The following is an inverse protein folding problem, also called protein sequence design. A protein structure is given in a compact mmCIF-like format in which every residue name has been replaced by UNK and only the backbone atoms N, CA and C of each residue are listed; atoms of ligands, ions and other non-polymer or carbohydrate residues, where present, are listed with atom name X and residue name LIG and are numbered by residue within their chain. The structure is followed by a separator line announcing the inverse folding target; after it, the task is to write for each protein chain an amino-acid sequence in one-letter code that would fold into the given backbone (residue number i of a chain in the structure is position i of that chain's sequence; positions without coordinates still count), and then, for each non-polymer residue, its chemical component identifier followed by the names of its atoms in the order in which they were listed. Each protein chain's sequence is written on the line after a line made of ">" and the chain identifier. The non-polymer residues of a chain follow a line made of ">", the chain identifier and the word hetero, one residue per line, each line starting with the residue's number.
data_IF_813380468654
#
_entry.id   IF_813380468654
#
_cell.length_a   1.000
_cell.length_b   1.000
_cell.length_c   1.000
_cell.angle_alpha   90.00
_cell.angle_beta   90.00
_cell.angle_gamma   90.00
#
_symmetry.space_group_name_H-M   'P 1'
#
loop_
_entity.id
_entity.type
_entity.pdbx_description
1 polymer ?
#
# COMPACT_ATOMS: atom_id res chain seq x y z
N UNK A 1 -7.85 16.36 -13.99
CA UNK A 1 -6.42 16.46 -13.56
C UNK A 1 -5.76 16.53 -12.45
N UNK A 2 -5.11 15.69 -12.61
CA UNK A 2 -3.94 14.90 -11.43
C UNK A 2 -2.39 15.79 -11.44
N UNK A 3 -2.48 16.19 -10.06
CA UNK A 3 -1.20 16.94 -9.68
C UNK A 3 -0.40 15.97 -8.86
N UNK A 4 1.16 16.36 -8.86
CA UNK A 4 2.21 15.75 -8.04
C UNK A 4 1.59 15.85 -7.02
N UNK A 5 1.75 14.91 -6.16
CA UNK A 5 1.58 15.31 -4.44
C UNK A 5 3.13 16.14 -4.00
N UNK A 6 3.99 15.66 -4.82
CA UNK A 6 5.71 16.17 -4.14
C UNK A 6 5.57 17.22 -5.15
N UNK A 7 5.39 17.63 -6.04
CA UNK A 7 5.96 19.15 -6.44
C UNK A 7 4.46 19.74 -7.52
N UNK A 8 3.47 19.31 -7.40
CA UNK A 8 2.78 20.27 -8.11
C UNK A 8 2.51 20.08 -9.49
N UNK A 9 3.30 19.62 -10.20
CA UNK A 9 3.43 19.71 -11.64
C UNK A 9 2.27 18.50 -12.09
N UNK A 10 2.06 18.20 -13.11
CA UNK A 10 0.49 17.21 -14.15
C UNK A 10 1.29 15.86 -13.74
N UNK A 11 0.34 15.16 -13.39
CA UNK A 11 0.61 13.76 -12.59
C UNK A 11 -0.22 12.63 -12.82
N UNK A 12 0.70 11.44 -13.11
CA UNK A 12 -0.30 10.21 -13.25
C UNK A 12 -0.68 9.51 -12.43
N UNK A 13 -1.29 8.14 -11.76
CA UNK A 13 -1.63 7.92 -10.62
C UNK A 13 -0.86 6.90 -11.11
N UNK A 14 -0.51 6.25 -9.54
CA UNK A 14 0.69 5.82 -9.17
C UNK A 14 -0.05 4.45 -8.29
N UNK A 15 0.05 3.36 -8.29
CA UNK A 15 -0.16 2.18 -7.27
C UNK A 15 0.78 2.06 -6.91
N UNK A 16 0.28 2.35 -5.69
CA UNK A 16 1.31 1.87 -4.37
C UNK A 16 1.74 0.86 -4.42
N UNK A 17 0.35 -0.58 -3.95
CA UNK A 17 0.83 -1.65 -4.21
C UNK A 17 0.70 -1.82 -5.98
N UNK A 18 1.55 -2.24 -6.28
CA UNK A 18 1.33 -2.51 -7.78
C UNK A 18 0.24 -3.62 -8.30
N UNK A 19 -0.69 -3.06 -9.42
CA UNK A 19 -1.19 -4.33 -9.85
C UNK A 19 -0.45 -5.91 -9.67
N UNK A 20 0.33 -6.03 -10.37
CA UNK A 20 1.45 -7.34 -9.94
C UNK A 20 1.91 -7.79 -8.92
N UNK A 21 1.80 -6.94 -7.92
CA UNK A 21 2.05 -7.43 -6.10
C UNK A 21 0.41 -7.92 -5.65
N UNK A 22 -0.47 -7.88 -6.63
CA UNK A 22 -1.73 -7.84 -5.99
C UNK A 22 -2.64 -6.60 -5.59
N UNK A 23 -2.13 -5.39 -5.94
CA UNK A 23 -2.89 -4.34 -5.62
C UNK A 23 -4.45 -3.79 -5.91
N UNK A 24 -4.99 -3.01 -5.26
CA UNK A 24 -6.27 -3.24 -5.69
C UNK A 24 -6.23 -1.49 -6.25
N UNK A 25 -7.65 -1.70 -7.06
CA UNK A 25 -7.94 -0.04 -7.47
C UNK A 25 -8.97 0.59 -6.38
N UNK A 26 -8.60 1.12 -5.22
CA UNK A 26 -9.11 1.60 -4.48
C UNK A 26 -8.15 3.14 -3.83
N UNK A 27 -8.51 3.81 -3.73
CA UNK A 27 -8.40 5.35 -3.40
C UNK A 27 -6.90 5.22 -2.79
N UNK A 28 -7.27 4.95 -1.46
CA UNK A 28 -5.96 4.54 -0.53
C UNK A 28 -5.03 4.15 -1.39
N UNK A 29 -4.78 3.17 -2.40
CA UNK A 29 -3.61 2.75 -3.45
C UNK A 29 -3.34 3.55 -4.32
N UNK A 30 -3.79 5.04 -4.28
CA UNK A 30 -3.47 5.94 -5.40
C UNK A 30 -2.06 7.02 -4.66
N UNK A 31 -1.53 7.03 -5.54
CA UNK A 31 -0.52 8.26 -5.42
C UNK A 31 -0.38 9.32 -6.59
N UNK A 32 -0.56 10.45 -6.54
CA UNK A 32 -0.56 11.25 -7.88
C UNK A 32 0.64 11.32 -7.85
N UNK A 33 1.46 11.04 -8.82
CA UNK A 33 3.20 11.16 -8.90
C UNK A 33 3.03 12.20 -10.68
N UNK A 34 4.11 13.32 -10.77
CA UNK A 34 4.67 13.64 -12.32
C UNK A 34 5.81 12.36 -12.55
N UNK A 35 6.06 12.07 -14.03
CA UNK A 35 6.87 11.66 -14.45
C UNK A 35 8.36 11.63 -13.50
N UNK A 36 9.00 12.47 -13.84
CA UNK A 36 10.32 12.76 -12.66
C UNK A 36 9.80 11.84 -11.05
N UNK A 37 9.33 12.13 -10.38
CA UNK A 37 8.80 11.56 -8.99
C UNK A 37 8.35 10.40 -9.09
N UNK A 38 7.86 9.80 -10.29
CA UNK A 38 7.30 8.40 -10.47
C UNK A 38 8.22 7.60 -10.83
N UNK A 39 8.66 8.09 -11.94
CA UNK A 39 9.59 6.81 -12.71
C UNK A 39 10.96 7.35 -13.34
N UNK A 40 11.61 8.53 -12.32
CA UNK A 40 12.78 8.98 -12.33
C UNK A 40 13.42 8.54 -11.31
N UNK A 41 14.72 9.05 -10.72
CA UNK A 41 15.80 8.02 -9.81
C UNK A 41 15.40 7.98 -8.80
N UNK A 42 14.89 8.93 -7.90
CA UNK A 42 14.12 8.89 -6.47
C UNK A 42 12.61 8.22 -6.61
N UNK A 43 12.06 7.81 -7.53
CA UNK A 43 10.28 7.71 -7.54
C UNK A 43 10.87 6.43 -7.22
N UNK A 44 9.06 5.60 -7.32
CA UNK A 44 9.18 4.11 -6.21
C UNK A 44 9.18 3.63 -7.49
N UNK A 45 9.58 3.37 -8.86
CA UNK A 45 9.75 2.23 -9.51
C UNK A 45 11.32 1.86 -9.31
N UNK A 46 11.68 3.24 -9.12
CA UNK A 46 13.44 3.23 -9.05
C UNK A 46 14.23 3.08 -7.15
N UNK A 47 13.43 3.29 -6.96
CA UNK A 47 13.98 4.26 -5.50
C UNK A 47 13.52 3.03 -4.47
N UNK A 48 14.19 1.86 -3.78
CA UNK A 48 13.16 0.46 -2.81
C UNK A 48 12.74 1.45 -1.96
N UNK A 49 13.27 2.44 -1.53
CA UNK A 49 12.73 3.11 -0.16
C UNK A 49 11.65 4.28 -0.15
N UNK A 50 11.90 4.70 -1.55
CA UNK A 50 10.41 5.26 -1.50
C UNK A 50 9.29 4.72 -1.89
N UNK A 51 9.24 3.57 -2.39
CA UNK A 51 8.23 2.27 -2.76
C UNK A 51 7.53 2.24 -1.24
N UNK A 52 9.01 2.20 -0.40
CA UNK A 52 8.56 1.13 0.92
C UNK A 52 7.66 2.14 1.82
N UNK A 53 8.19 3.29 1.55
CA UNK A 53 7.71 4.59 2.50
C UNK A 53 6.36 5.07 1.99
N UNK A 54 5.72 4.50 0.59
CA UNK A 54 4.51 4.78 0.41
C UNK A 54 3.56 3.35 0.73
N UNK A 55 4.47 3.02 0.50
CA UNK A 55 3.67 1.22 1.24
C UNK A 55 3.31 2.00 2.58
N UNK A 56 4.35 1.68 3.32
CA UNK A 56 3.91 2.64 5.19
C UNK A 56 3.08 3.14 4.97
N UNK A 57 2.86 4.56 4.44
CA UNK A 57 2.20 5.70 4.90
C UNK A 57 0.74 4.94 4.18
N UNK A 58 0.38 3.93 3.19
CA UNK A 58 -0.48 3.34 3.04
C UNK A 58 -1.40 2.64 3.99
N UNK A 59 -0.47 1.61 4.35
CA UNK A 59 -0.85 0.88 5.68
C UNK A 59 -1.58 1.46 6.83
N UNK A 60 -0.50 2.70 7.05
CA UNK A 60 -0.95 3.21 8.13
C UNK A 60 -1.98 4.18 8.08
N UNK A 61 -2.59 4.28 7.08
CA UNK A 61 -3.88 4.93 6.57
C UNK A 61 -4.96 4.35 6.59
N UNK A 62 -4.44 2.75 5.99
CA UNK A 62 -5.87 1.62 6.52
C UNK A 62 -6.19 1.14 7.62
N UNK A 63 -4.87 1.05 8.70
CA UNK A 63 -5.18 0.94 10.24
C UNK A 63 -5.99 2.40 10.87
N UNK A 64 -5.67 3.55 10.53
CA UNK A 64 -6.53 4.04 10.85
C UNK A 64 -8.15 4.74 10.50
N UNK A 65 -8.31 3.90 9.28
CA UNK A 65 -9.61 3.67 8.62
C UNK A 65 -10.59 2.76 9.41
N UNK A 66 -9.83 1.69 9.65
CA UNK A 66 -10.48 0.46 10.46
C UNK A 66 -9.87 -0.11 11.70
N UNK A 67 -10.07 0.99 12.85
CA UNK A 67 -10.20 0.84 13.90
C UNK A 67 -10.76 -0.27 14.56
N UNK A 68 -11.59 -1.03 14.35
CA UNK A 68 -12.13 -2.09 14.63
C UNK A 68 -11.10 -3.48 14.35
N UNK A 69 -11.51 -4.75 15.19
CA UNK A 69 -10.78 -5.82 15.01
C UNK A 69 -11.60 -6.51 13.84
N UNK A 70 -13.06 -6.48 13.49
CA UNK A 70 -13.50 -7.43 12.50
C UNK A 70 -14.57 -6.37 12.06
N UNK A 71 -14.35 -6.31 10.67
CA UNK A 71 -15.69 -5.59 9.83
C UNK A 71 -16.51 -6.66 8.95
N UNK A 72 -17.88 -6.07 8.42
CA UNK A 72 -18.46 -6.99 7.37
C UNK A 72 -18.27 -6.64 6.39
N UNK A 73 -18.67 -7.13 5.28
CA UNK A 73 -18.20 -6.79 4.20
C UNK A 73 -18.99 -5.69 3.61
N UNK A 74 -20.36 -5.46 3.84
CA UNK A 74 -21.18 -4.30 3.73
C UNK A 74 -19.99 -2.83 4.68
N UNK A 75 -20.09 -2.92 5.45
CA UNK A 75 -18.59 -1.60 5.96
C UNK A 75 -17.88 -2.20 5.01
N UNK A 76 -17.36 -2.45 4.54
CA UNK A 76 -15.97 -2.72 3.89
C UNK A 76 -16.16 -2.04 2.90
N UNK A 77 -17.25 -2.26 2.11
CA UNK A 77 -18.13 -1.50 0.93
C UNK A 77 -18.04 -0.23 0.97
N UNK A 78 -18.34 0.50 2.30
CA UNK A 78 -18.65 1.93 2.36
C UNK A 78 -17.19 2.50 2.98
N UNK A 79 -16.86 1.82 3.49
CA UNK A 79 -15.20 2.59 3.95
C UNK A 79 -13.96 2.79 3.46
N UNK A 80 -13.54 1.63 2.58
CA UNK A 80 -13.27 1.60 1.01
C UNK A 80 -13.24 1.99 -0.24
N UNK A 81 -14.57 2.76 -0.16
CA UNK A 81 -15.06 3.20 -1.59
C UNK A 81 -14.60 1.85 -2.63
N UNK A 82 -15.04 0.64 -2.30
CA UNK A 82 -14.50 -0.34 -3.45
C UNK A 82 -15.66 -0.55 -4.09
N UNK A 83 -15.32 -1.04 -5.25
CA UNK A 83 -16.74 -1.50 -6.47
C UNK A 83 -17.01 -2.93 -6.08
N UNK A 84 -18.55 -3.43 -6.25
CA UNK A 84 -18.71 -4.65 -5.70
C UNK A 84 -17.92 -5.71 -6.48
N UNK A 85 -17.45 -5.72 -7.50
CA UNK A 85 -16.64 -6.40 -8.16
C UNK A 85 -15.34 -6.82 -7.16
N UNK A 86 -14.77 -5.85 -6.74
CA UNK A 86 -13.25 -5.93 -6.15
C UNK A 86 -14.01 -6.37 -4.60
N UNK A 87 -15.06 -6.21 -4.15
CA UNK A 87 -15.47 -6.10 -2.80
C UNK A 87 -15.63 -8.24 -2.62
N UNK A 88 -15.81 -8.45 -3.74
CA UNK A 88 -16.04 -9.94 -4.07
C UNK A 88 -14.69 -10.30 -3.81
N UNK A 89 -13.53 -10.16 -4.91
CA UNK A 89 -12.94 -10.85 -4.86
C UNK A 89 -11.83 -9.79 -3.56
N UNK A 90 -11.94 -9.44 -2.69
CA UNK A 90 -11.45 -8.98 -1.57
C UNK A 90 -11.79 -10.39 -0.38
N UNK A 91 -13.53 -10.05 -0.31
CA UNK A 91 -13.93 -11.23 0.77
C UNK A 91 -13.22 -12.77 0.43
N UNK A 92 -13.33 -12.76 -1.08
CA UNK A 92 -12.40 -14.07 -1.74
C UNK A 92 -12.03 -15.00 -1.00
N UNK A 93 -10.55 -14.35 -0.37
CA UNK A 93 -9.14 -14.19 -0.21
C UNK A 93 -9.28 -14.56 1.53
N UNK A 94 -10.10 -13.99 1.98
CA UNK A 94 -10.40 -13.67 3.44
C UNK A 94 -11.39 -15.06 4.17
N UNK A 95 -10.62 -15.05 5.40
CA UNK A 95 -11.25 -16.06 5.97
C UNK A 95 -12.34 -14.74 6.87
N UNK A 96 -13.87 -15.82 6.83
CA UNK A 96 -14.90 -15.11 7.85
C UNK A 96 -14.85 -16.13 9.07
N UNK A 97 -14.70 -14.90 9.58
CA UNK A 97 -14.72 -15.01 12.07
C UNK A 97 -16.27 -14.87 11.93
N UNK A 98 -16.95 -15.55 13.31
CA UNK A 98 -18.00 -15.14 13.73
C UNK A 98 -18.30 -14.13 14.12
N UNK A 99 -17.17 -13.01 13.83
CA UNK A 99 -17.82 -11.36 14.14
C UNK A 99 -17.14 -10.84 12.75
N UNK A 100 -16.94 -11.29 11.89
CA UNK A 100 -16.49 -11.04 10.52
C UNK A 100 -15.31 -11.28 9.68
N UNK A 101 -14.28 -10.08 8.59
CA UNK A 101 -13.48 -10.22 8.51
C UNK A 101 -12.81 -9.64 9.56
N UNK A 102 -11.74 -10.00 9.62
CA UNK A 102 -10.77 -9.54 10.66
C UNK A 102 -9.49 -8.34 9.71
N UNK A 103 -9.34 -7.31 10.81
CA UNK A 103 -8.87 -6.28 9.83
C UNK A 103 -7.11 -6.35 9.57
N UNK A 104 -6.68 -7.04 10.16
CA UNK A 104 -5.54 -7.72 9.52
C UNK A 104 -5.11 -8.52 8.64
N UNK A 105 -6.25 -9.08 8.39
CA UNK A 105 -6.06 -10.14 7.09
C UNK A 105 -6.83 -8.96 5.96
N UNK A 106 -7.93 -8.26 6.43
CA UNK A 106 -8.15 -7.28 5.23
C UNK A 106 -6.85 -6.36 4.68
N UNK A 107 -6.53 -5.93 5.83
CA UNK A 107 -4.80 -4.80 5.55
C UNK A 107 -4.01 -5.42 4.55
N UNK A 108 -3.65 -6.62 5.13
CA UNK A 108 -2.82 -7.60 4.93
C UNK A 108 -2.95 -7.79 3.13
N UNK A 109 -4.02 -8.46 2.82
CA UNK A 109 -4.60 -8.82 1.42
C UNK A 109 -4.75 -7.41 0.54
N UNK A 110 -4.82 -6.23 1.42
CA UNK A 110 -5.09 -5.15 0.49
C UNK A 110 -3.45 -4.71 -0.21
N UNK A 111 -2.16 -4.69 1.13
CA UNK A 111 -1.30 -4.58 0.83
C UNK A 111 -0.49 -5.67 -0.29
N UNK A 112 -0.85 -5.95 -0.45
CA UNK A 112 -0.13 -6.91 -1.77
C UNK A 112 0.04 -8.79 -0.75
N UNK A 113 -0.66 -9.00 -0.03
CA UNK A 113 -0.28 -10.73 0.76
C UNK A 113 0.18 -10.57 2.09
N UNK A 114 0.56 -9.19 2.84
CA UNK A 114 1.94 -9.15 3.88
C UNK A 114 1.33 -7.71 4.39
N UNK A 115 2.00 -7.69 6.06
CA UNK A 115 2.12 -6.53 6.20
C UNK A 115 3.70 -5.93 6.51
N UNK A 116 3.46 -4.83 6.66
CA UNK A 116 5.26 -4.23 6.48
C UNK A 116 5.51 -3.84 7.76
N UNK A 117 7.07 -3.96 8.85
CA UNK A 117 7.36 -4.05 9.53
C UNK A 117 7.73 -2.33 9.24
N UNK A 118 7.26 -1.28 10.44
CA UNK A 118 7.56 -0.04 10.18
C UNK A 118 8.79 0.30 10.51
N UNK A 119 9.88 -0.95 10.84
CA UNK A 119 11.47 -0.68 11.06
C UNK A 119 12.11 -1.20 9.68
N UNK A 120 11.20 -1.39 8.65
CA UNK A 120 11.86 -1.75 6.97
C UNK A 120 12.92 -1.16 6.83
N UNK A 121 13.15 -0.10 6.59
CA UNK A 121 13.02 1.13 5.95
C UNK A 121 14.93 0.94 6.57
N UNK A 122 14.69 0.75 8.21
CA UNK A 122 16.04 1.06 9.20
C UNK A 122 16.49 -0.22 8.55
N UNK A 123 15.93 -1.56 8.63
CA UNK A 123 16.52 -2.58 8.23
C UNK A 123 17.09 -2.97 7.12
N UNK A 124 16.35 -2.25 5.35
CA UNK A 124 17.37 -2.11 4.75
C UNK A 124 18.31 -1.19 4.37
N UNK A 125 18.30 -0.29 5.33
CA UNK A 125 19.51 0.43 5.63
C UNK A 125 20.63 -0.05 6.29
N UNK A 126 20.65 -0.71 7.25
CA UNK A 126 21.52 -1.57 7.71
C UNK A 126 22.37 -3.03 6.87
N UNK A 127 21.22 -3.53 6.46
CA UNK A 127 21.48 -4.37 5.19
C UNK A 127 23.13 -3.90 4.24
N UNK A 128 22.62 -2.76 3.41
CA UNK A 128 23.40 -2.19 2.78
C UNK A 128 24.92 -1.21 3.29
N UNK A 129 24.67 -1.10 4.40
CA UNK A 129 25.91 -1.05 5.55
C UNK A 129 26.81 -2.11 5.65
N UNK A 130 26.51 -2.96 6.03
CA UNK A 130 26.61 -4.59 6.06
C UNK A 130 27.31 -4.65 4.70
N UNK A 131 26.82 -4.79 3.79
CA UNK A 131 26.94 -5.31 2.70
C UNK A 131 28.24 -4.53 2.13
N UNK A 132 28.62 -2.84 2.79
CA UNK A 132 29.36 -1.86 1.90
C UNK A 132 30.94 -2.20 2.60
N UNK A 133 30.22 -2.51 3.73
CA UNK A 133 31.25 -2.88 4.88
C UNK A 133 32.09 -4.44 4.30
N UNK A 134 31.55 -5.47 4.09
CA UNK A 134 31.71 -6.81 3.88
C UNK A 134 32.59 -6.69 2.18
N UNK A 135 32.17 -5.58 0.90
CA UNK A 135 32.67 -5.95 0.42
C UNK A 135 33.82 -5.09 -0.49
N UNK A 136 33.63 -3.67 0.82
CA UNK A 136 35.05 -3.07 0.94
C UNK A 136 36.29 -3.75 1.67
#
# INVERSE_FOLDING_TARGET
>A
MYHCEICGAKADIHHIVHKHEGGYDIKLNYKYLCNYHHRGKIGPHNCIETDIKYKLEMQKKLFKLLPKDYYTAKELYGLLEITNSLLKKLVKNLKLYKEGYSKEEIIANLMGGKLYSYNILQEIELERLYHNINIG
#
